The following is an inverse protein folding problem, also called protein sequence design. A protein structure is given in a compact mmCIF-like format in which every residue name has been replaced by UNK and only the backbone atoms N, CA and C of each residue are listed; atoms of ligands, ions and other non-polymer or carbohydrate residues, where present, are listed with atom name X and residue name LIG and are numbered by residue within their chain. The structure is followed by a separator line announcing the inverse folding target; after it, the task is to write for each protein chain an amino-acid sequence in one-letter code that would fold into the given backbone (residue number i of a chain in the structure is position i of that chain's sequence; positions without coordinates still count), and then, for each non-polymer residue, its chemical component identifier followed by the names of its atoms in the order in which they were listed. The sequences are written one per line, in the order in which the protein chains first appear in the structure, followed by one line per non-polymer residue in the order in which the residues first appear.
data_IF_752070981303
#
_entry.id   IF_752070981303
#
_cell.length_a   1.000
_cell.length_b   1.000
_cell.length_c   1.000
_cell.angle_alpha   90.00
_cell.angle_beta   90.00
_cell.angle_gamma   90.00
#
_symmetry.space_group_name_H-M   'P 1'
#
loop_
_entity.id
_entity.type
_entity.pdbx_description
1 polymer ?
#
# COMPACT_ATOMS: atom_id res chain seq x y z
N UNK A 1 8.41 23.35 3.45
CA UNK A 1 9.07 21.61 3.02
C UNK A 1 7.91 20.99 2.18
N UNK A 2 7.85 20.62 1.23
CA UNK A 2 6.74 19.73 0.46
C UNK A 2 6.14 18.19 1.00
N UNK A 3 4.99 18.21 0.88
CA UNK A 3 4.78 16.97 1.87
C UNK A 3 4.48 15.68 0.93
N UNK A 4 5.10 14.93 2.06
CA UNK A 4 4.76 13.36 1.04
C UNK A 4 4.28 12.66 2.36
N UNK A 5 3.92 11.75 1.55
CA UNK A 5 3.66 9.93 1.80
C UNK A 5 4.65 9.13 2.07
N UNK A 6 4.53 7.99 2.85
CA UNK A 6 4.92 6.95 2.79
C UNK A 6 4.19 5.77 3.62
N UNK A 7 4.03 4.94 2.42
CA UNK A 7 2.90 3.81 3.02
C UNK A 7 3.52 2.47 3.40
N UNK A 8 3.58 1.79 4.57
CA UNK A 8 3.80 0.75 4.65
C UNK A 8 3.18 -0.46 4.68
N UNK A 9 3.13 -1.24 3.57
CA UNK A 9 2.00 -2.26 3.43
C UNK A 9 2.19 -3.50 3.97
N UNK A 10 1.24 -4.03 3.97
CA UNK A 10 1.74 -5.90 4.48
C UNK A 10 1.35 -5.77 5.91
N UNK A 11 0.82 -4.89 6.66
CA UNK A 11 0.25 -4.72 8.46
C UNK A 11 -1.13 -6.30 8.10
N UNK A 12 -0.41 -6.75 9.02
CA UNK A 12 -1.27 -8.11 9.74
C UNK A 12 -0.76 -9.52 9.17
N UNK A 13 -0.05 -9.17 8.00
CA UNK A 13 0.70 -10.47 7.36
C UNK A 13 1.16 -11.52 8.32
N UNK A 14 2.13 -10.57 9.33
CA UNK A 14 3.00 -12.13 10.39
C UNK A 14 3.24 -10.74 11.33
N UNK A 15 3.68 -11.10 12.38
CA UNK A 15 4.15 -11.04 14.23
C UNK A 15 5.44 -9.88 13.39
N UNK A 16 6.44 -9.88 12.56
CA UNK A 16 7.97 -9.10 12.32
C UNK A 16 7.28 -7.98 11.38
N UNK A 17 6.33 -7.70 10.78
CA UNK A 17 5.64 -7.13 10.11
C UNK A 17 4.89 -6.07 11.10
N UNK A 18 4.42 -6.79 11.50
CA UNK A 18 3.13 -5.71 12.69
C UNK A 18 4.34 -5.20 13.40
N UNK A 19 5.38 -5.53 13.93
CA UNK A 19 6.07 -4.88 14.93
C UNK A 19 7.32 -4.00 14.78
N UNK A 20 7.44 -4.16 13.21
CA UNK A 20 8.06 -3.28 12.30
C UNK A 20 7.45 -2.06 12.21
N UNK A 21 6.36 -2.11 11.56
CA UNK A 21 5.68 -1.48 11.57
C UNK A 21 4.86 -0.13 12.47
N UNK A 22 4.07 -1.34 13.75
CA UNK A 22 3.99 -0.24 14.78
C UNK A 22 5.26 0.73 15.60
N UNK A 23 6.49 0.15 15.55
CA UNK A 23 7.56 1.13 15.98
C UNK A 23 7.80 2.30 15.71
N UNK A 24 7.71 2.04 13.52
CA UNK A 24 7.97 2.99 12.90
C UNK A 24 6.71 3.82 13.18
N UNK A 25 5.68 3.69 13.40
CA UNK A 25 4.49 4.96 13.64
C UNK A 25 4.89 5.68 15.14
N UNK A 26 5.59 4.98 16.23
CA UNK A 26 5.50 5.43 16.93
C UNK A 26 6.76 6.34 16.96
N UNK A 27 7.52 6.08 15.88
CA UNK A 27 8.69 7.09 16.19
C UNK A 27 8.59 8.60 14.80
N UNK A 28 7.50 8.32 14.57
CA UNK A 28 6.82 8.90 13.43
C UNK A 28 7.48 8.71 11.73
N UNK A 29 8.42 7.72 11.30
CA UNK A 29 8.63 7.45 10.55
C UNK A 29 7.53 7.59 9.33
N UNK A 30 6.35 6.79 9.34
CA UNK A 30 5.28 6.35 8.47
C UNK A 30 4.10 7.45 8.59
N UNK A 31 3.48 7.18 7.24
CA UNK A 31 1.96 8.49 7.16
C UNK A 31 1.00 7.49 6.53
N UNK A 32 1.02 6.71 5.97
CA UNK A 32 -0.16 5.48 5.35
C UNK A 32 0.36 3.97 5.96
N UNK A 33 -0.35 3.21 5.99
CA UNK A 33 -0.06 1.89 6.40
C UNK A 33 -1.36 1.21 5.61
N UNK A 34 -1.06 0.17 4.84
CA UNK A 34 -2.33 -0.76 4.65
C UNK A 34 -2.35 -2.31 5.07
N UNK A 35 -3.47 -2.38 5.43
CA UNK A 35 -4.03 -3.44 6.17
C UNK A 35 -4.45 -4.84 5.85
N UNK A 36 -4.12 -6.01 5.85
CA UNK A 36 -4.65 -7.37 5.31
C UNK A 36 -5.94 -7.60 6.12
N UNK A 37 -6.93 -6.83 6.15
CA UNK A 37 -8.18 -7.18 7.11
C UNK A 37 -8.64 -8.34 7.49
N UNK A 38 -8.46 -9.15 6.53
CA UNK A 38 -8.75 -11.06 6.68
C UNK A 38 -7.68 -11.62 7.13
N UNK A 39 -6.41 -11.23 7.70
CA UNK A 39 -5.52 -11.96 8.19
C UNK A 39 -6.04 -12.46 9.77
N UNK A 40 -5.49 -14.02 9.99
CA UNK A 40 -5.98 -14.22 10.91
C UNK A 40 -6.11 -13.57 12.68
N UNK A 41 -4.67 -12.54 12.09
CA UNK A 41 -4.38 -11.73 14.25
C UNK A 41 -5.39 -10.37 13.65
N UNK A 42 -5.80 -10.09 12.73
CA UNK A 42 -6.42 -8.77 12.71
C UNK A 42 -7.48 -8.35 13.47
N UNK A 43 -8.48 -9.16 13.43
CA UNK A 43 -9.69 -9.11 14.49
C UNK A 43 -9.11 -9.02 16.47
N UNK A 44 -8.00 -10.35 16.65
CA UNK A 44 -7.48 -10.55 17.71
C UNK A 44 -6.65 -9.81 18.40
N UNK A 45 -5.71 -8.60 17.59
CA UNK A 45 -4.60 -8.35 17.93
C UNK A 45 -4.41 -7.12 16.94
N UNK A 46 -4.25 -7.33 15.38
CA UNK A 46 -3.57 -5.79 14.75
C UNK A 46 -4.24 -4.82 14.70
N UNK A 47 -5.52 -5.13 14.74
CA UNK A 47 -6.80 -3.85 14.23
C UNK A 47 -6.66 -3.01 15.78
N UNK A 48 -6.18 -3.64 16.73
CA UNK A 48 -6.53 -3.08 17.96
C UNK A 48 -5.24 -2.21 17.93
N UNK A 49 -4.07 -2.77 18.29
CA UNK A 49 -2.57 -2.01 18.11
C UNK A 49 -2.50 -1.10 17.30
N UNK A 50 -2.95 -0.96 15.86
CA UNK A 50 -3.29 -0.51 15.07
C UNK A 50 -3.84 0.99 15.30
N UNK A 51 -4.84 0.82 16.17
CA UNK A 51 -5.58 2.18 16.78
C UNK A 51 -5.04 3.10 17.37
N UNK A 52 -4.01 2.73 18.11
CA UNK A 52 -3.52 3.25 19.13
C UNK A 52 -2.46 4.57 18.57
N UNK A 53 -2.39 4.22 17.12
CA UNK A 53 -1.89 5.13 16.75
C UNK A 53 -2.66 5.75 15.50
N UNK A 54 -4.06 6.27 15.96
CA UNK A 54 -5.12 6.86 15.12
C UNK A 54 -4.53 8.12 15.02
N UNK A 55 -4.35 8.84 14.01
CA UNK A 55 -4.34 10.15 13.57
C UNK A 55 -3.12 10.17 12.95
N UNK A 56 -2.36 9.46 13.20
CA UNK A 56 -1.07 9.63 13.17
C UNK A 56 -0.52 9.64 11.38
N UNK A 57 -1.33 8.24 11.04
CA UNK A 57 -0.54 7.94 9.54
C UNK A 57 -2.37 7.60 8.82
N UNK A 58 -2.82 7.63 7.94
CA UNK A 58 -3.94 7.46 6.64
C UNK A 58 -3.88 5.45 6.61
N UNK A 59 -4.78 5.08 7.42
CA UNK A 59 -4.88 3.52 7.59
C UNK A 59 -5.91 3.01 6.67
N UNK A 60 -5.35 2.45 5.67
CA UNK A 60 -5.96 1.46 4.75
C UNK A 60 -6.23 0.04 4.67
N UNK A 61 -6.88 -0.09 3.54
CA UNK A 61 -7.35 -1.70 2.92
C UNK A 61 -6.45 -2.35 2.35
N UNK A 62 -5.55 -3.39 2.44
CA UNK A 62 -4.69 -4.00 1.59
C UNK A 62 -5.10 -5.04 0.40
N UNK A 63 -6.18 -4.40 -0.44
CA UNK A 63 -6.70 -5.66 -1.21
C UNK A 63 -6.68 -6.69 -1.33
N UNK A 64 -6.62 -8.06 -1.44
CA UNK A 64 -5.86 -9.28 -1.43
C UNK A 64 -6.50 -9.89 -2.34
N UNK A 65 -6.00 -10.85 -3.25
CA UNK A 65 -6.59 -11.45 -4.22
C UNK A 65 -5.19 -13.06 -4.54
N UNK A 66 -4.33 -13.08 -3.31
CA UNK A 66 -3.26 -13.66 -3.75
C UNK A 66 -2.45 -14.22 -2.56
N UNK A 67 -2.54 -13.26 -1.05
CA UNK A 67 -2.33 -14.15 0.03
C UNK A 67 -2.72 -15.20 0.66
N UNK A 68 -2.63 -16.28 0.76
CA UNK A 68 -3.71 -16.96 2.12
C UNK A 68 -3.33 -17.27 3.81
N UNK A 69 -2.62 -16.22 4.23
CA UNK A 69 -2.07 -16.66 5.41
C UNK A 69 -2.03 -17.55 5.74
N UNK A 70 -1.14 -18.65 5.20
CA UNK A 70 -1.11 -20.14 5.41
C UNK A 70 -2.44 -21.20 5.37
N UNK A 71 -3.21 -20.95 5.18
CA UNK A 71 -4.82 -20.88 6.11
C UNK A 71 -5.82 -21.63 4.68
N UNK A 72 -5.65 -20.77 3.28
CA UNK A 72 -6.35 -21.06 1.93
C UNK A 72 -5.25 -20.57 1.07
N UNK A 73 -5.68 -21.75 -0.13
CA UNK A 73 -5.13 -22.02 -1.45
C UNK A 73 -5.45 -20.53 -2.10
N UNK A 74 -4.43 -19.69 -2.30
CA UNK A 74 -4.72 -18.57 -3.16
C UNK A 74 -3.77 -19.12 -4.12
N UNK A 75 -4.80 -18.00 -5.82
CA UNK A 75 -3.67 -18.11 -6.58
C UNK A 75 -2.60 -17.43 -6.66
N UNK A 76 -1.21 -17.82 -7.82
CA UNK A 76 -0.30 -16.82 -7.55
C UNK A 76 -0.87 -15.94 -8.40
N UNK A 77 -0.16 -15.01 -8.14
CA UNK A 77 0.06 -13.49 -8.93
C UNK A 77 -0.01 -13.51 -10.57
N UNK A 78 0.17 -14.12 -11.26
CA UNK A 78 0.57 -14.69 -12.60
C UNK A 78 -0.96 -14.78 -13.34
N UNK A 79 -1.70 -15.92 -12.44
CA UNK A 79 -2.62 -16.61 -12.98
C UNK A 79 -3.83 -15.14 -12.55
N UNK A 80 -3.70 -14.28 -11.33
CA UNK A 80 -4.79 -13.63 -11.46
C UNK A 80 -4.75 -12.31 -12.58
N UNK A 81 -3.26 -12.09 -12.65
CA UNK A 81 -2.88 -11.16 -14.12
C UNK A 81 -3.26 -11.85 -15.14
N UNK A 82 -3.31 -13.17 -15.33
CA UNK A 82 -3.48 -13.82 -16.76
C UNK A 82 -5.64 -13.95 -16.91
N UNK A 83 -6.05 -14.07 -15.67
CA UNK A 83 -7.46 -14.41 -15.37
C UNK A 83 -7.76 -12.84 -15.54
N UNK A 84 -7.10 -11.91 -15.00
CA UNK A 84 -7.64 -10.10 -15.36
C UNK A 84 -7.55 -9.63 -16.83
N UNK A 85 -7.01 -10.43 -17.78
CA UNK A 85 -6.31 -9.90 -18.73
C UNK A 85 -7.03 -10.45 -19.72
N UNK A 86 -8.07 -11.67 -19.50
CA UNK A 86 -8.40 -12.57 -20.12
C UNK A 86 -10.00 -12.68 -20.42
N UNK A 87 -10.25 -11.09 -19.09
CA UNK A 87 -11.89 -11.03 -18.83
C UNK A 87 -12.32 -11.97 -17.84
N UNK A 88 -11.71 -12.96 -17.57
CA UNK A 88 -12.05 -14.30 -16.78
C UNK A 88 -12.74 -13.92 -15.41
N UNK A 89 -12.43 -12.64 -14.92
CA UNK A 89 -12.82 -12.38 -13.33
C UNK A 89 -13.84 -12.60 -13.15
N UNK A 90 -14.57 -12.95 -12.46
CA UNK A 90 -16.24 -12.66 -11.99
C UNK A 90 -16.58 -11.49 -11.32
N UNK A 91 -17.15 -10.44 -11.91
CA UNK A 91 -17.48 -9.65 -10.94
C UNK A 91 -17.81 -9.63 -9.80
N UNK A 92 -19.25 -10.33 -9.98
CA UNK A 92 -19.66 -10.44 -8.70
C UNK A 92 -19.04 -11.22 -7.46
N UNK A 93 -18.26 -11.74 -7.69
CA UNK A 93 -17.21 -12.81 -7.06
C UNK A 93 -16.15 -11.60 -6.35
N UNK A 94 -15.08 -11.01 -7.41
CA UNK A 94 -14.49 -9.71 -7.21
C UNK A 94 -15.06 -8.71 -5.98
N UNK A 95 -16.45 -8.45 -6.18
CA UNK A 95 -17.19 -7.47 -5.57
C UNK A 95 -17.97 -7.80 -4.19
N UNK A 96 -18.02 -9.59 -3.83
CA UNK A 96 -18.25 -9.78 -3.01
C UNK A 96 -17.20 -9.98 -2.29
N UNK A 97 -16.02 -10.10 -2.45
CA UNK A 97 -14.65 -10.29 -1.82
C UNK A 97 -14.20 -9.37 -1.74
N UNK A 98 -14.21 -7.95 -1.99
CA UNK A 98 -14.12 -6.30 -2.03
C UNK A 98 -14.77 -5.99 -0.49
N UNK A 99 -15.94 -6.65 -0.82
CA UNK A 99 -16.85 -5.99 0.43
C UNK A 99 -16.54 -6.93 1.78
N UNK A 100 -16.22 -8.06 1.47
CA UNK A 100 -16.05 -9.17 3.01
C UNK A 100 -14.85 -8.67 3.31
N UNK A 101 -13.45 -7.96 2.82
CA UNK A 101 -12.39 -7.93 3.21
C UNK A 101 -12.67 -6.08 3.64
N UNK A 102 -13.78 -5.19 3.26
CA UNK A 102 -14.02 -4.27 4.09
C UNK A 102 -14.43 -4.26 5.14
N UNK A 103 -15.48 -4.60 5.11
CA UNK A 103 -16.61 -5.64 6.28
C UNK A 103 -15.50 -5.85 7.76
N UNK A 104 -14.78 -6.61 7.36
CA UNK A 104 -13.37 -7.40 8.01
C UNK A 104 -12.80 -5.75 8.48
N UNK A 105 -12.18 -5.16 7.67
CA UNK A 105 -11.34 -3.71 8.02
C UNK A 105 -12.65 -2.91 8.98
N UNK A 106 -13.25 -2.69 8.84
CA UNK A 106 -14.51 -1.60 9.46
C UNK A 106 -14.59 -2.57 10.66
N UNK A 107 -15.12 -3.68 11.17
CA UNK A 107 -15.20 -4.56 11.78
C UNK A 107 -14.11 -4.71 13.24
N UNK A 108 -13.15 -5.51 12.43
CA UNK A 108 -11.76 -5.14 13.42
C UNK A 108 -11.13 -3.49 13.92
N UNK A 109 -10.93 -2.75 12.94
CA UNK A 109 -11.21 -1.48 13.15
C UNK A 109 -11.58 -0.68 13.59
N UNK A 110 -12.84 -0.66 13.44
CA UNK A 110 -14.32 0.26 13.99
C UNK A 110 -14.27 1.55 13.00
N UNK A 111 -13.84 1.67 11.84
CA UNK A 111 -14.07 2.79 10.34
C UNK A 111 -13.75 2.35 9.63
N UNK A 112 -14.53 3.14 8.52
CA UNK A 112 -14.09 2.38 7.00
C UNK A 112 -12.55 3.09 7.26
N UNK A 113 -11.74 2.21 5.71
CA UNK A 113 -10.43 2.93 5.81
C UNK A 113 -10.15 4.40 5.34
N UNK A 114 -9.15 4.75 5.21
CA UNK A 114 -8.80 6.19 4.29
C UNK A 114 -8.42 6.14 3.25
N UNK A 115 -8.04 5.03 2.80
CA UNK A 115 -7.45 4.59 1.57
C UNK A 115 -7.86 2.73 1.20
N UNK A 116 -7.63 2.89 -0.26
CA UNK A 116 -7.48 1.77 -0.52
C UNK A 116 -6.37 0.86 -1.61
N UNK A 117 -5.57 0.37 -1.42
CA UNK A 117 -4.19 -0.17 -2.40
C UNK A 117 -4.82 -1.80 -2.66
N UNK A 118 -3.87 -2.03 -3.36
CA UNK A 118 -3.64 -4.08 -3.24
C UNK A 118 -2.35 -4.23 -3.24
N UNK A 119 -2.31 -6.05 -2.47
CA UNK A 119 -1.04 -6.93 -2.14
C UNK A 119 -1.09 -7.20 -3.92
N UNK A 120 0.52 -6.52 -3.87
CA UNK A 120 1.09 -7.26 -5.49
C UNK A 120 -0.28 -5.80 -6.44
N UNK A 121 -0.10 -5.07 -6.18
CA UNK A 121 -0.92 -3.70 -6.73
C UNK A 121 -2.06 -4.77 -7.57
N UNK A 122 -2.57 -6.16 -7.12
CA UNK A 122 -3.99 -6.20 -7.96
C UNK A 122 -5.41 -5.24 -7.99
N UNK A 123 -5.10 -4.03 -7.37
CA UNK A 123 -6.06 -3.48 -7.14
C UNK A 123 -6.67 -2.68 -8.84
N UNK A 124 -5.83 -2.44 -9.58
CA UNK A 124 -5.32 -1.70 -10.23
C UNK A 124 -5.71 -2.42 -11.99
N UNK A 125 -5.84 -3.94 -11.59
CA UNK A 125 -5.73 -5.05 -13.23
C UNK A 125 -7.49 -4.71 -13.63
N UNK A 126 -7.30 -5.11 -14.88
CA UNK A 126 -8.88 -5.36 -15.57
C UNK A 126 -9.86 -5.75 -14.73
N UNK A 127 -10.87 -5.16 -14.48
CA UNK A 127 -12.03 -6.01 -13.96
C UNK A 127 -11.96 -5.32 -12.44
N UNK A 128 -10.75 -5.48 -12.02
CA UNK A 128 -10.78 -5.37 -10.51
C UNK A 128 -10.54 -4.08 -10.29
N UNK A 129 -10.32 -2.73 -10.88
CA UNK A 129 -10.34 -0.79 -10.76
C UNK A 129 -11.57 -0.60 -10.51
N UNK A 130 -11.96 -1.53 -11.74
CA UNK A 130 -14.18 -1.48 -12.05
C UNK A 130 -14.55 -1.40 -10.66
N UNK A 131 -14.28 -2.69 -9.78
CA UNK A 131 -15.08 -2.65 -9.06
C UNK A 131 -14.69 -2.61 -7.56
N UNK A 132 -13.84 -1.77 -7.51
CA UNK A 132 -13.01 -0.84 -6.57
C UNK A 132 -13.65 0.38 -6.41
N UNK A 133 -13.41 1.22 -7.57
CA UNK A 133 -13.88 2.54 -8.03
C UNK A 133 -15.52 2.28 -7.99
N UNK A 134 -16.58 1.35 -7.95
CA UNK A 134 -17.94 1.36 -7.88
C UNK A 134 -18.17 1.17 -6.55
N UNK A 135 -18.00 0.02 -5.98
CA UNK A 135 -17.88 -0.22 -4.46
C UNK A 135 -17.36 0.68 -3.70
N UNK A 136 -16.39 1.60 -3.65
CA UNK A 136 -16.01 2.87 -2.73
C UNK A 136 -16.85 4.19 -3.15
N UNK A 137 -17.92 4.63 -4.29
CA UNK A 137 -18.74 5.19 -4.87
C UNK A 137 -20.47 4.74 -3.81
N UNK A 138 -20.55 3.31 -3.66
CA UNK A 138 -21.60 2.94 -3.48
C UNK A 138 -21.58 2.71 -1.98
N UNK A 139 -20.68 2.48 -1.03
CA UNK A 139 -20.27 1.79 0.01
C UNK A 139 -20.42 3.29 0.84
N UNK A 140 -19.37 4.58 0.50
CA UNK A 140 -18.56 5.44 1.05
C UNK A 140 -19.23 6.70 0.58
N UNK A 141 -20.24 6.74 0.56
CA UNK A 141 -21.44 8.28 -0.39
C UNK A 141 -20.82 9.40 0.87
N UNK A 142 -19.80 10.48 -0.32
CA UNK A 142 -19.25 11.22 0.80
C UNK A 142 -18.38 11.40 1.64
N UNK A 143 -17.58 10.26 1.58
CA UNK A 143 -16.47 10.23 2.57
C UNK A 143 -15.34 10.07 1.59
N UNK A 144 -14.36 10.69 1.60
CA UNK A 144 -13.15 10.98 0.83
C UNK A 144 -12.22 9.31 0.78
N UNK A 145 -12.62 8.48 0.29
CA UNK A 145 -11.34 7.51 0.40
C UNK A 145 -10.51 7.55 -0.77
N UNK A 146 -9.55 7.24 -0.83
CA UNK A 146 -8.28 7.66 -1.34
C UNK A 146 -8.33 6.35 -2.22
N UNK A 147 -7.56 6.35 -3.36
CA UNK A 147 -6.78 4.87 -3.93
C UNK A 147 -5.42 4.91 -4.65
N UNK A 148 -4.44 4.40 -4.27
CA UNK A 148 -2.94 4.08 -4.29
C UNK A 148 -3.20 4.16 -6.67
N UNK A 149 -2.60 5.05 -6.51
CA UNK A 149 -2.05 4.84 -7.99
C UNK A 149 -0.04 4.54 -8.13
N UNK A 150 -0.31 4.03 -8.96
CA UNK A 150 1.03 3.20 -8.92
C UNK A 150 1.31 3.78 -10.27
N UNK A 151 0.92 4.98 -11.05
CA UNK A 151 2.01 5.50 -12.22
C UNK A 151 3.04 6.18 -11.66
N UNK A 152 4.51 5.93 -11.77
CA UNK A 152 5.65 5.90 -11.37
C UNK A 152 5.62 7.83 -11.33
N UNK A 153 6.37 8.26 -10.57
CA UNK A 153 6.79 9.71 -10.43
C UNK A 153 7.90 10.16 -10.95
N UNK A 154 8.68 9.29 -11.61
CA UNK A 154 9.33 9.30 -12.17
C UNK A 154 9.45 8.97 -13.74
N UNK A 155 8.99 8.93 -15.06
CA UNK A 155 8.37 8.54 -16.11
C UNK A 155 9.96 7.83 -16.96
N UNK A 156 11.08 8.47 -16.81
CA UNK A 156 12.13 7.41 -16.86
C UNK A 156 12.61 6.19 -16.09
N UNK A 157 12.06 6.22 -14.88
CA UNK A 157 12.11 4.88 -14.26
C UNK A 157 11.90 3.64 -15.10
N UNK A 158 13.09 2.33 -15.40
CA UNK A 158 12.36 1.05 -16.01
C UNK A 158 12.12 0.14 -15.36
N UNK A 159 12.16 -0.90 -15.88
CA UNK A 159 11.47 -2.03 -15.20
C UNK A 159 10.11 -1.97 -15.05
N UNK A 160 10.17 -2.71 -13.35
CA UNK A 160 9.37 -2.67 -12.63
C UNK A 160 8.23 -1.61 -12.62
N UNK A 161 8.78 -0.40 -12.16
CA UNK A 161 7.72 0.63 -12.09
C UNK A 161 7.12 0.93 -13.59
N UNK A 162 7.60 0.92 -14.79
CA UNK A 162 6.81 0.75 -15.94
C UNK A 162 6.09 -0.49 -15.97
N UNK A 163 6.22 -1.71 -15.80
CA UNK A 163 5.53 -3.04 -16.06
C UNK A 163 3.90 -2.55 -15.14
N UNK A 164 4.23 -1.85 -13.83
CA UNK A 164 3.21 -1.44 -13.05
C UNK A 164 2.01 -0.44 -14.08
N UNK A 165 3.19 0.49 -14.55
CA UNK A 165 2.28 1.78 -14.87
C UNK A 165 1.04 0.99 -16.42
N UNK A 166 1.80 -0.03 -17.08
CA UNK A 166 0.95 -0.25 -18.21
C UNK A 166 0.11 -1.56 -17.55
N UNK A 167 0.65 -2.45 -16.50
CA UNK A 167 -0.40 -3.32 -16.27
C UNK A 167 -1.98 -3.28 -16.07
N UNK A 168 -2.23 -1.65 -15.17
CA UNK A 168 -3.05 -1.31 -15.11
C UNK A 168 -3.11 0.21 -14.72
N UNK A 169 -2.14 0.82 -14.26
CA UNK A 169 -2.02 2.05 -13.44
C UNK A 169 -2.35 3.20 -14.31
N UNK A 170 -1.79 3.48 -15.19
CA UNK A 170 -2.67 4.37 -16.22
C UNK A 170 -4.10 4.38 -16.31
N UNK A 171 -4.72 3.24 -16.47
CA UNK A 171 -5.85 3.40 -16.85
C UNK A 171 -6.88 3.25 -14.84
N UNK A 172 -6.47 3.31 -13.95
CA UNK A 172 -6.68 3.42 -13.22
C UNK A 172 -6.81 4.66 -12.79
N UNK A 173 -5.41 5.60 -12.84
CA UNK A 173 -5.34 6.91 -13.32
C UNK A 173 -6.13 7.47 -13.56
N UNK A 174 -7.04 6.95 -14.80
CA UNK A 174 -7.55 8.06 -15.81
C UNK A 174 -9.07 7.39 -15.16
N UNK A 175 -9.21 6.53 -14.40
CA UNK A 175 -10.45 5.99 -13.67
C UNK A 175 -10.72 6.54 -12.50
N UNK A 176 -10.13 7.04 -11.91
CA UNK A 176 -9.78 8.24 -11.06
C UNK A 176 -10.45 9.34 -10.67
N UNK A 177 -9.55 9.95 -11.68
CA UNK A 177 -9.56 11.23 -12.36
C UNK A 177 -11.38 11.43 -12.69
N UNK A 178 -11.59 10.49 -13.76
CA UNK A 178 -12.78 10.41 -13.89
C UNK A 178 -14.17 10.55 -12.92
N UNK A 179 -13.89 9.70 -11.83
CA UNK A 179 -14.68 8.97 -10.99
C UNK A 179 -14.31 10.12 -9.66
N UNK A 180 -13.86 11.24 -10.10
CA UNK A 180 -13.46 12.42 -8.29
C UNK A 180 -12.64 11.71 -7.06
N UNK A 181 -12.39 10.42 -7.36
CA UNK A 181 -11.59 9.76 -6.08
C UNK A 181 -10.08 10.21 -6.05
N UNK A 182 -9.44 10.62 -5.15
CA UNK A 182 -8.78 11.13 -4.92
C UNK A 182 -7.42 10.07 -4.67
N UNK A 183 -6.24 10.44 -4.98
CA UNK A 183 -5.35 9.35 -5.07
C UNK A 183 -3.46 10.35 -5.07
N UNK A 184 -2.73 9.40 -4.69
CA UNK A 184 -1.56 10.08 -4.61
C UNK A 184 -0.82 10.80 -6.37
N UNK A 185 0.01 11.71 -5.64
CA UNK A 185 0.41 12.23 -6.85
C UNK A 185 2.01 11.38 -7.37
N UNK A 186 2.04 10.53 -8.32
CA UNK A 186 3.23 10.12 -8.53
C UNK A 186 3.55 8.72 -7.36
N UNK A 187 4.36 8.11 -7.99
CA UNK A 187 4.16 6.36 -6.97
C UNK A 187 6.05 6.11 -6.89
N UNK A 188 6.87 5.89 -6.14
CA UNK A 188 7.89 5.42 -5.60
C UNK A 188 8.15 4.22 -4.51
N UNK A 189 8.92 3.51 -4.61
CA UNK A 189 9.10 2.27 -3.46
C UNK A 189 9.62 1.18 -4.52
N UNK A 190 9.07 1.54 -5.53
CA UNK A 190 9.41 -0.16 -6.96
C UNK A 190 10.32 -0.40 -7.09
N UNK A 191 11.02 -1.75 -6.51
CA UNK A 191 12.49 -2.35 -7.02
C UNK A 191 12.66 -3.49 -7.39
N UNK A 192 13.77 -3.95 -7.13
CA UNK A 192 14.48 -5.29 -6.96
C UNK A 192 13.77 -6.01 -5.90
N UNK A 193 13.99 -5.62 -4.64
CA UNK A 193 13.81 -6.01 -3.27
C UNK A 193 14.91 -6.94 -3.14
N UNK A 194 16.53 -6.42 -3.76
CA UNK A 194 17.88 -6.97 -3.60
C UNK A 194 18.81 -6.33 -3.41
N UNK A 195 19.08 -5.11 -2.40
CA UNK A 195 18.93 -4.14 -2.05
C UNK A 195 19.88 -3.22 -0.83
N UNK A 196 21.14 -3.85 -0.38
CA UNK A 196 21.33 -3.52 0.80
C UNK A 196 21.33 -2.28 1.16
N UNK A 197 22.03 -1.28 0.04
CA UNK A 197 21.99 0.34 0.27
C UNK A 197 20.71 0.73 -0.08
N UNK A 198 19.58 0.39 0.69
CA UNK A 198 18.52 1.78 0.65
C UNK A 198 18.64 2.76 0.73
N UNK A 199 19.29 3.18 1.47
CA UNK A 199 19.26 5.04 1.58
C UNK A 199 20.07 5.21 0.11
N UNK A 200 20.61 4.73 -1.13
CA UNK A 200 20.81 5.24 -2.34
C UNK A 200 19.39 4.93 -3.43
N UNK A 201 18.81 4.02 -3.12
CA UNK A 201 17.19 4.07 -3.67
C UNK A 201 15.99 5.06 -2.89
N UNK A 202 16.36 5.18 -1.60
CA UNK A 202 15.42 6.47 -1.23
C UNK A 202 15.73 7.79 -2.12
N UNK A 203 17.49 7.61 -1.74
CA UNK A 203 17.69 9.26 -2.36
C UNK A 203 16.94 9.67 -3.83
N UNK A 204 16.99 8.41 -4.87
CA UNK A 204 16.94 8.04 -6.09
C UNK A 204 15.37 8.51 -5.85
N UNK A 205 14.73 7.91 -5.55
CA UNK A 205 13.05 8.34 -5.10
C UNK A 205 12.85 10.13 -4.76
N UNK A 206 13.74 10.43 -3.67
CA UNK A 206 13.16 11.55 -3.43
C UNK A 206 14.18 12.82 -4.84
N UNK A 207 14.67 12.35 -5.68
CA UNK A 207 14.79 13.10 -6.71
C UNK A 207 14.00 13.54 -7.77
N UNK A 208 12.82 12.20 -7.56
CA UNK A 208 11.51 12.71 -8.45
C UNK A 208 10.42 13.42 -7.49
N UNK A 209 10.68 14.03 -6.25
CA UNK A 209 9.49 14.23 -5.76
C UNK A 209 9.01 15.16 -5.85
N UNK A 210 7.18 15.01 -5.97
CA UNK A 210 6.54 16.23 -6.28
C UNK A 210 5.30 16.08 -4.81
N UNK A 211 4.69 17.31 -4.56
CA UNK A 211 3.37 17.35 -3.59
C UNK A 211 2.57 16.29 -3.41
N UNK A 212 2.24 15.58 -2.45
CA UNK A 212 1.23 14.63 -2.67
C UNK A 212 2.09 12.94 -3.71
N UNK A 213 2.88 13.11 -3.59
CA UNK A 213 4.03 11.76 -3.66
C UNK A 213 3.68 10.86 -2.58
N UNK A 214 3.45 9.41 -3.27
CA UNK A 214 4.08 8.38 -2.56
C UNK A 214 4.52 7.55 -2.71
N UNK A 215 5.74 6.88 -1.66
CA UNK A 215 6.56 5.88 -1.41
C UNK A 215 6.15 5.18 -0.74
N UNK A 216 6.19 3.74 -1.44
CA UNK A 216 5.65 2.22 -0.81
C UNK A 216 7.24 1.77 0.06
N UNK A 217 6.74 0.88 1.46
CA UNK A 217 7.92 0.04 1.51
C UNK A 217 7.32 -0.94 2.45
N UNK A 218 8.22 -1.72 2.75
CA UNK A 218 7.95 -3.02 3.32
C UNK A 218 9.18 -3.79 4.63
N UNK A 219 8.93 -2.85 5.75
CA UNK A 219 9.48 -2.63 6.89
C UNK A 219 9.22 -4.34 7.82
N UNK A 220 10.00 -5.22 8.19
CA UNK A 220 9.87 -5.92 9.44
C UNK A 220 10.88 -6.09 10.35
N UNK A 221 10.49 -6.53 11.86
CA UNK A 221 11.85 -5.99 12.49
C UNK A 221 12.61 -7.34 12.52
N UNK A 222 12.00 -8.50 11.59
CA UNK A 222 13.08 -10.12 11.22
C UNK A 222 12.20 -10.91 10.32
N UNK A 223 13.55 -11.73 9.70
CA UNK A 223 13.42 -12.97 8.50
C UNK A 223 12.05 -13.41 9.20
N UNK A 224 11.03 -13.40 8.35
CA UNK A 224 9.94 -14.37 8.60
C UNK A 224 9.86 -15.56 7.80
N UNK A 225 9.71 -16.60 8.20
CA UNK A 225 9.82 -18.11 7.21
C UNK A 225 8.87 -17.89 6.00
N UNK A 226 8.80 -18.17 4.73
CA UNK A 226 7.66 -18.41 3.35
C UNK A 226 7.77 -16.75 3.00
N UNK A 227 8.43 -15.37 3.34
CA UNK A 227 8.40 -14.52 3.11
C UNK A 227 9.12 -14.38 1.99
N UNK A 228 9.58 -14.18 0.91
CA UNK A 228 10.34 -13.93 -0.38
C UNK A 228 10.92 -12.98 -0.43
N UNK A 229 10.77 -11.60 0.35
CA UNK A 229 11.60 -10.41 0.27
C UNK A 229 11.91 -10.81 1.58
N UNK A 230 11.65 -11.70 2.66
CA UNK A 230 12.13 -10.93 3.73
C UNK A 230 13.18 -10.59 4.66
N UNK A 231 14.48 -10.73 3.99
CA UNK A 231 15.46 -10.23 4.12
C UNK A 231 15.60 -8.84 3.89
N UNK A 232 15.02 -8.58 2.84
CA UNK A 232 14.99 -6.93 1.92
C UNK A 232 14.47 -6.34 3.50
N UNK A 233 13.17 -6.50 3.83
CA UNK A 233 11.94 -6.38 4.62
C UNK A 233 13.19 -5.64 5.93
N UNK A 234 13.88 -6.61 6.74
CA UNK A 234 14.53 -6.00 7.36
C UNK A 234 15.41 -4.51 7.39
N UNK A 235 16.03 -4.72 6.22
CA UNK A 235 17.20 -3.63 5.83
C UNK A 235 15.54 -2.78 5.68
N UNK A 236 14.72 -2.67 4.72
CA UNK A 236 13.83 -1.00 4.87
C UNK A 236 13.72 -1.01 6.33
N UNK A 237 13.23 -1.81 7.34
CA UNK A 237 12.94 -1.38 8.29
C UNK A 237 14.23 -0.60 9.35
N UNK A 238 15.56 -1.13 9.31
CA UNK A 238 17.11 -0.52 9.96
C UNK A 238 17.21 0.81 9.08
N UNK A 239 16.70 1.10 7.84
CA UNK A 239 16.84 2.32 7.32
C UNK A 239 15.89 3.00 7.47
N UNK A 240 14.53 2.91 7.78
CA UNK A 240 13.31 3.98 8.18
C UNK A 240 13.61 3.84 9.75
N UNK A 241 14.30 2.62 10.62
CA UNK A 241 14.61 3.61 11.90
C UNK A 241 15.61 4.39 12.58
N UNK A 242 16.46 4.19 11.32
CA UNK A 242 17.89 5.09 11.59
C UNK A 242 17.38 6.52 11.90
N UNK A 243 18.77 7.30 12.21
CA UNK A 243 19.11 8.90 12.02
C UNK A 243 18.78 9.15 10.25
N UNK A 244 19.48 8.26 9.51
CA UNK A 244 19.76 8.82 8.04
C UNK A 244 18.74 9.25 7.31
N UNK A 245 17.28 8.41 7.73
CA UNK A 245 15.65 8.92 7.54
C UNK A 245 15.63 10.36 7.25
N UNK A 246 15.30 10.59 8.53
CA UNK A 246 14.92 12.35 8.78
C UNK A 246 15.86 13.39 8.59
N UNK A 247 17.14 12.54 8.50
CA UNK A 247 17.86 14.05 7.46
C UNK A 247 18.20 13.86 6.60
N UNK A 248 18.01 12.69 5.65
CA UNK A 248 17.70 13.22 4.24
C UNK A 248 16.43 13.29 3.70
N UNK A 249 15.13 13.41 4.65
CA UNK A 249 13.98 14.66 4.79
C UNK A 249 14.61 15.65 4.75
N UNK A 250 14.86 15.84 5.73
CA UNK A 250 15.05 17.69 6.06
C UNK A 250 16.07 18.12 5.11
N UNK A 251 16.99 17.56 4.66
CA UNK A 251 17.85 18.02 3.77
C UNK A 251 17.48 18.00 1.90
N UNK A 252 16.00 17.52 1.95
CA UNK A 252 15.38 17.40 0.63
C UNK A 252 14.41 18.53 1.08
N UNK A 253 14.18 19.23 2.51
CA UNK A 253 13.31 19.86 2.68
C UNK A 253 11.75 19.14 2.28
N UNK A 254 11.56 17.94 2.74
CA UNK A 254 10.78 17.24 2.91
C UNK A 254 10.02 17.17 4.47
N UNK A 255 8.35 17.04 4.50
CA UNK A 255 7.90 16.43 5.61
C UNK A 255 7.03 15.33 5.24
N UNK A 256 6.90 14.42 5.72
CA UNK A 256 5.62 13.25 6.05
C UNK A 256 4.20 14.23 6.25
N UNK A 257 3.09 13.73 5.50
CA UNK A 257 2.28 13.89 5.55
C UNK A 257 0.95 12.95 5.20
N UNK A 258 -0.64 12.88 5.92
CA UNK A 258 -1.13 12.05 5.37
C UNK A 258 -1.44 12.41 4.15
N UNK A 259 -2.32 11.57 3.49
CA UNK A 259 -2.65 11.79 1.97
C UNK A 259 -3.87 12.55 1.84
N UNK A 260 -4.78 11.97 2.88
CA UNK A 260 -5.93 12.36 3.20
C UNK A 260 -5.93 13.37 3.36
N UNK A 261 -5.25 14.65 4.02
CA UNK A 261 -4.77 15.67 3.96
C UNK A 261 -4.31 17.12 3.47
N UNK A 262 -3.86 16.09 1.96
CA UNK A 262 -3.15 16.83 1.49
C UNK A 262 -3.75 16.39 -0.16
N UNK A 263 -3.93 15.51 -0.22
CA UNK A 263 -5.08 15.18 -1.81
C UNK A 263 -6.33 15.26 -1.67
#
# INVERSE_FOLDING_TARGET
MTPIAVCSDDYAQNPGIDAGILDLLAFGRLSAVSCFSTAPAWKSNAAAALREHKGQADIGLHFNLTEGFGREKMPGLHAVILRSLLKGMNADRLQRELERQLDAFEAGYGQPPDFIDGHQHVHQLPGVRQIVLQVIKRRYPGRPIWVRNTVPANPAWRGKPQILKYLGGQELAAGLKISGIKSNHGFAGVYGFDREDYAACFKEWLAAVQPGMLIMCHPATEVYPDDVIARQRVVEYNFFRSQEYPDMLAAAQLKLARLSSIV
#
